data_IF_162409489768
#
_entry.id   IF_162409489768
#
_cell.length_a   1.000
_cell.length_b   1.000
_cell.length_c   1.000
_cell.angle_alpha   90.00
_cell.angle_beta   90.00
_cell.angle_gamma   90.00
#
_symmetry.space_group_name_H-M   'P 1'
#
loop_
_entity.id
_entity.type
_entity.pdbx_description
1 polymer ?
#
# COMPACT_ATOMS: atom_id res chain seq x y z
N UNK A 1 -13.54 -11.53 21.77
CA UNK A 1 -13.62 -10.83 21.31
C UNK A 1 -12.81 -10.80 19.80
N UNK A 2 -13.21 -10.61 18.17
CA UNK A 2 -13.13 -11.78 17.26
C UNK A 2 -11.43 -11.62 16.84
N UNK A 3 -11.21 -12.71 16.96
CA UNK A 3 -9.63 -13.02 16.21
C UNK A 3 -10.01 -14.56 15.28
N UNK A 4 -10.71 -13.90 13.91
CA UNK A 4 -10.83 -14.74 13.20
C UNK A 4 -9.09 -14.74 12.29
N UNK A 5 -8.90 -15.86 13.24
CA UNK A 5 -7.47 -16.02 12.47
C UNK A 5 -7.21 -16.79 10.77
N UNK A 6 -7.62 -16.30 10.05
CA UNK A 6 -7.33 -16.47 8.54
C UNK A 6 -5.67 -16.34 8.77
N UNK A 7 -4.68 -17.08 8.14
CA UNK A 7 -3.70 -17.54 8.22
C UNK A 7 -3.49 -16.15 6.67
N UNK A 8 -3.01 -14.75 7.29
CA UNK A 8 -2.62 -13.49 6.11
C UNK A 8 -1.50 -14.53 4.90
N UNK A 9 -1.12 -15.40 5.02
CA UNK A 9 -0.27 -16.11 4.28
C UNK A 9 -0.85 -16.16 2.88
N UNK A 10 -2.72 -16.96 3.10
CA UNK A 10 -3.35 -17.86 2.04
C UNK A 10 -3.91 -16.39 1.21
N UNK A 11 -3.88 -15.18 1.45
CA UNK A 11 -4.55 -13.93 1.43
C UNK A 11 -3.55 -13.32 0.45
N UNK A 12 -4.40 -13.62 -0.88
CA UNK A 12 -3.50 -12.58 -2.09
C UNK A 12 -3.67 -11.06 -2.46
N UNK A 13 -3.06 -10.47 -2.70
CA UNK A 13 -3.29 -8.84 -3.14
C UNK A 13 -2.34 -8.77 -4.52
N UNK A 14 -3.26 -8.00 -5.06
CA UNK A 14 -2.04 -7.26 -6.04
C UNK A 14 -1.48 -5.98 -5.87
N UNK A 15 -0.22 -5.65 -6.14
CA UNK A 15 0.45 -5.07 -6.18
C UNK A 15 0.23 -4.16 -6.99
N UNK A 16 0.16 -2.81 -6.34
CA UNK A 16 -0.49 -1.44 -7.37
C UNK A 16 0.76 -1.00 -8.26
N UNK A 17 2.24 -1.13 -8.00
CA UNK A 17 3.10 -0.98 -8.82
C UNK A 17 3.58 -1.89 -9.83
N UNK A 18 3.88 -2.86 -9.72
CA UNK A 18 3.92 -3.95 -11.01
C UNK A 18 2.83 -4.51 -11.28
N UNK A 19 1.18 -4.58 -10.75
CA UNK A 19 0.80 -5.38 -11.07
C UNK A 19 0.49 -6.93 -10.73
N UNK A 20 1.83 -7.66 -10.18
CA UNK A 20 1.62 -8.68 -9.63
C UNK A 20 1.08 -9.19 -8.55
N UNK A 21 0.32 -10.60 -8.56
CA UNK A 21 -0.21 -10.92 -6.98
C UNK A 21 0.40 -11.56 -6.45
N UNK A 22 0.63 -11.14 -4.72
CA UNK A 22 1.58 -12.26 -4.05
C UNK A 22 0.47 -11.93 -3.10
N UNK A 23 1.13 -13.22 -1.53
CA UNK A 23 0.58 -13.12 -0.38
C UNK A 23 0.48 -11.64 0.35
N UNK A 24 -0.49 -11.29 0.69
CA UNK A 24 -0.41 -9.95 1.76
C UNK A 24 0.83 -9.97 2.72
N UNK A 25 1.22 -11.07 3.62
CA UNK A 25 2.61 -11.07 4.03
C UNK A 25 3.63 -10.59 3.33
N UNK A 26 4.20 -10.60 1.82
CA UNK A 26 4.80 -10.16 1.01
C UNK A 26 4.36 -8.87 0.73
N UNK A 27 3.45 -8.08 0.59
CA UNK A 27 3.29 -6.66 0.72
C UNK A 27 2.69 -6.00 1.54
N UNK A 28 3.00 -4.88 1.60
CA UNK A 28 2.48 -3.71 2.46
C UNK A 28 1.50 -2.63 2.02
N UNK A 29 0.45 -2.67 3.00
CA UNK A 29 -0.92 -2.14 3.41
C UNK A 29 -0.41 -0.18 3.20
N UNK A 30 -1.00 0.37 2.36
CA UNK A 30 -0.70 1.73 2.11
C UNK A 30 -1.77 2.45 2.17
N UNK A 31 -2.45 2.93 3.27
CA UNK A 31 -3.60 3.20 4.06
C UNK A 31 -4.08 5.16 3.51
N UNK A 32 -5.02 5.58 2.94
CA UNK A 32 -5.58 6.97 2.53
C UNK A 32 -6.12 7.63 3.95
N UNK A 33 -4.98 8.16 5.07
CA UNK A 33 -5.09 9.14 5.88
C UNK A 33 -5.57 10.46 5.62
N UNK A 34 -6.83 11.09 5.43
CA UNK A 34 -7.15 12.27 5.65
C UNK A 34 -6.39 12.92 6.17
N UNK A 35 -5.90 14.04 5.88
CA UNK A 35 -5.42 15.13 6.80
C UNK A 35 -6.25 16.75 6.51
N UNK A 36 -6.28 17.52 7.10
CA UNK A 36 -6.81 18.90 7.22
C UNK A 36 -6.79 19.88 5.54
N UNK A 37 -5.39 19.23 4.91
CA UNK A 37 -5.48 20.07 3.59
C UNK A 37 -5.08 18.85 2.66
N UNK A 38 -4.75 18.01 2.81
CA UNK A 38 -3.96 16.80 2.22
C UNK A 38 -4.35 15.86 2.39
N UNK A 39 -4.52 14.25 1.93
CA UNK A 39 -4.74 13.18 2.34
C UNK A 39 -2.77 12.63 1.72
N UNK A 40 -2.65 11.98 3.24
CA UNK A 40 -1.70 11.69 3.63
C UNK A 40 -1.58 10.09 3.09
N UNK A 41 -0.70 9.86 2.28
CA UNK A 41 -0.93 7.88 2.30
C UNK A 41 0.22 7.12 3.13
N UNK A 42 -0.13 7.04 3.97
CA UNK A 42 0.49 6.01 5.14
C UNK A 42 0.67 3.96 4.92
N UNK A 43 1.51 4.28 5.37
CA UNK A 43 2.24 2.38 5.55
C UNK A 43 1.89 2.33 6.90
N UNK A 44 0.94 1.15 6.74
CA UNK A 44 0.23 0.18 7.56
C UNK A 44 0.76 -1.31 7.54
N UNK A 45 1.82 -1.49 8.15
CA UNK A 45 2.55 -2.41 8.35
C UNK A 45 1.78 -3.67 9.02
N UNK A 46 1.27 -3.38 9.90
CA UNK A 46 0.40 -3.93 11.54
C UNK A 46 -1.24 -4.29 10.34
N UNK A 47 -1.49 -3.90 9.77
CA UNK A 47 -2.63 -3.26 8.72
C UNK A 47 -3.85 -3.29 9.95
N UNK A 48 -3.80 -2.41 11.03
CA UNK A 48 -4.41 -1.79 12.04
C UNK A 48 -5.47 -0.74 12.24
N UNK A 49 -4.92 0.41 10.88
CA UNK A 49 -5.49 1.38 10.13
C UNK A 49 -6.59 1.05 9.80
N UNK A 50 -7.76 1.93 10.36
CA UNK A 50 -9.01 2.41 9.40
C UNK A 50 -8.90 2.87 7.96
N UNK A 51 -9.81 2.47 7.09
CA UNK A 51 -9.51 3.25 5.99
C UNK A 51 -9.79 2.51 4.76
N UNK A 52 -9.66 3.01 3.24
CA UNK A 52 -9.22 2.34 2.53
C UNK A 52 -7.23 2.03 2.16
N UNK A 53 -7.61 1.07 1.98
CA UNK A 53 -6.25 0.03 2.00
C UNK A 53 -5.89 -0.28 0.20
N UNK A 54 -4.49 0.02 -0.35
CA UNK A 54 -3.79 0.07 -1.51
C UNK A 54 -2.67 -1.06 -0.64
N UNK A 55 -2.23 -1.72 -1.65
CA UNK A 55 -0.95 -2.74 -1.67
C UNK A 55 0.15 -2.51 -2.56
N UNK A 56 1.48 -2.90 -2.09
CA UNK A 56 2.20 -2.23 -2.87
C UNK A 56 3.54 -3.48 -1.85
N UNK A 57 4.20 -3.92 -2.96
CA UNK A 57 5.31 -4.34 -2.48
C UNK A 57 6.79 -3.81 -1.84
N UNK A 58 7.03 -4.10 -0.92
CA UNK A 58 8.39 -2.91 0.01
C UNK A 58 9.45 -3.15 -1.19
N UNK A 59 9.43 -2.45 -2.54
CA UNK A 59 10.26 -2.83 -3.31
C UNK A 59 10.48 -0.79 -4.06
N UNK A 60 11.82 -0.37 -3.89
CA UNK A 60 11.56 0.82 -4.97
C UNK A 60 10.93 0.76 -6.25
N UNK A 61 11.20 -0.21 -7.08
CA UNK A 61 10.63 -0.21 -8.35
C UNK A 61 9.21 -0.09 -7.74
N UNK A 62 8.55 -1.12 -7.39
CA UNK A 62 7.24 -1.08 -7.41
C UNK A 62 6.63 0.37 -6.89
N UNK A 63 7.55 0.92 -5.93
CA UNK A 63 6.74 2.59 -5.58
C UNK A 63 6.94 3.19 -6.64
N UNK A 64 8.08 3.59 -7.55
CA UNK A 64 8.48 3.92 -8.72
C UNK A 64 7.44 3.85 -9.54
N UNK A 65 7.08 3.05 -9.75
CA UNK A 65 5.68 1.99 -10.72
C UNK A 65 4.50 2.86 -10.52
N UNK A 66 4.44 2.67 -9.11
CA UNK A 66 3.30 3.22 -8.69
C UNK A 66 3.15 5.23 -8.48
N UNK A 67 4.00 5.44 -8.54
CA UNK A 67 4.39 6.88 -8.36
C UNK A 67 4.01 7.39 -10.12
N UNK A 68 4.71 6.51 -11.07
CA UNK A 68 4.59 7.21 -12.10
C UNK A 68 2.98 6.80 -13.00
N UNK A 69 2.66 5.63 -12.73
CA UNK A 69 1.42 5.08 -13.02
C UNK A 69 0.25 6.19 -12.47
N UNK A 70 0.73 7.27 -10.95
CA UNK A 70 -0.22 7.77 -10.56
C UNK A 70 -1.60 6.34 -9.83
N UNK A 71 -0.88 5.46 -9.41
CA UNK A 71 -1.76 4.48 -9.24
C UNK A 71 -2.04 4.53 -7.82
N UNK A 72 -1.85 5.35 -7.16
CA UNK A 72 -2.10 5.54 -5.63
C UNK A 72 -3.82 6.22 -5.12
N UNK A 73 -3.92 7.14 -6.01
CA UNK A 73 -5.19 7.85 -6.61
C UNK A 73 -6.03 6.68 -6.71
N UNK A 74 -5.84 6.24 -8.18
CA UNK A 74 -6.89 5.17 -8.39
C UNK A 74 -7.24 4.01 -6.93
N UNK A 75 -5.91 3.45 -6.38
CA UNK A 75 -6.39 2.30 -5.76
C UNK A 75 -6.96 2.96 -4.37
N UNK A 76 -6.70 3.77 -4.17
CA UNK A 76 -7.54 4.25 -2.57
C UNK A 76 -8.51 5.32 -2.79
N UNK A 77 -9.31 5.70 -3.97
CA UNK A 77 -10.29 6.03 -4.41
C UNK A 77 -10.24 7.35 -4.36
N UNK A 78 -9.08 8.16 -4.05
CA UNK A 78 -8.59 10.06 -3.74
C UNK A 78 -8.71 10.74 -5.37
N UNK A 79 -10.06 11.86 -4.83
CA UNK A 79 -9.79 12.75 -6.02
C UNK A 79 -8.81 14.09 -5.29
N UNK A 80 -7.87 14.71 -5.79
CA UNK A 80 -7.20 15.51 -5.19
C UNK A 80 -5.43 14.86 -4.90
N UNK A 81 -4.64 16.45 -4.61
CA UNK A 81 -3.92 16.05 -4.46
C UNK A 81 -3.21 15.17 -3.41
N UNK A 82 -2.22 14.27 -2.93
CA UNK A 82 -1.75 13.48 -2.30
C UNK A 82 -0.50 13.15 -1.72
N UNK A 83 -0.10 13.03 -0.54
CA UNK A 83 1.45 13.63 -0.29
C UNK A 83 1.72 12.12 0.23
N UNK A 84 2.95 11.41 -0.54
CA UNK A 84 3.29 10.83 -0.49
C UNK A 84 4.37 10.68 -0.02
N UNK A 85 5.00 11.78 1.09
CA UNK A 85 6.58 11.61 1.75
C UNK A 85 6.36 10.43 2.66
N UNK A 86 5.63 10.32 3.21
CA UNK A 86 5.70 8.45 3.99
C UNK A 86 5.81 7.13 3.87
N UNK A 87 5.56 7.24 2.26
CA UNK A 87 6.13 5.78 1.47
C UNK A 87 7.05 5.42 1.08
N UNK A 88 8.03 6.29 1.07
CA UNK A 88 9.65 6.13 0.40
C UNK A 88 10.41 5.45 1.68
N UNK A 89 9.84 5.33 3.15
CA UNK A 89 10.25 4.47 4.07
C UNK A 89 9.06 3.16 3.90
N UNK A 90 8.53 2.64 2.89
CA UNK A 90 8.27 1.23 2.63
C UNK A 90 9.39 0.60 1.72
N UNK A 91 10.17 1.26 1.11
CA UNK A 91 11.05 0.58 0.13
C UNK A 91 12.33 0.08 0.58
N UNK A 92 12.22 -0.76 1.44
CA UNK A 92 13.58 -1.64 2.37
C UNK A 92 14.41 -2.98 1.44
N UNK A 93 12.75 -3.55 0.34
CA UNK A 93 13.16 -4.95 -0.09
C UNK A 93 13.49 -4.27 -1.72
N UNK A 94 14.80 -5.40 -2.03
CA UNK A 94 15.28 -4.75 -3.24
C UNK A 94 14.86 -6.29 -4.23
N UNK A 95 14.04 -7.15 -3.94
CA UNK A 95 13.68 -8.61 -4.36
C UNK A 95 12.36 -8.77 -5.20
N UNK A 96 11.72 -7.66 -5.55
CA UNK A 96 10.50 -8.19 -6.68
C UNK A 96 10.67 -7.31 -7.70
N UNK A 97 10.58 -8.86 -8.95
CA UNK A 97 10.93 -8.50 -9.89
C UNK A 97 9.54 -8.25 -10.87
#
# INVERSE_FOLDING_TARGET
MSADGVDSSLVTRTCIGCRSRDAVTALVRLVAVPGETTTVVTPDPRRSMPGRGAHLHPDPRCLELARRRKAFGRALRLEGPLDLTLIDAVADRTTHQ
#
